data_IF_510243268252
#
_entry.id   IF_510243268252
#
_cell.length_a   1.000
_cell.length_b   1.000
_cell.length_c   1.000
_cell.angle_alpha   90.00
_cell.angle_beta   90.00
_cell.angle_gamma   90.00
#
_symmetry.space_group_name_H-M   'P 1'
#
loop_
_entity.id
_entity.type
_entity.pdbx_description
1 polymer ?
#
# COMPACT_ATOMS: atom_id res chain seq x y z
N UNK A 1 -8.48 13.85 -15.72
CA UNK A 1 -8.75 12.38 -16.40
C UNK A 1 -9.08 11.32 -15.15
N UNK A 2 -10.65 10.71 -16.07
CA UNK A 2 -11.21 9.69 -14.84
C UNK A 2 -10.07 8.48 -15.33
N UNK A 3 -10.35 7.40 -14.65
CA UNK A 3 -9.75 6.36 -14.48
C UNK A 3 -9.84 4.99 -13.90
N UNK A 4 -9.23 4.07 -13.20
CA UNK A 4 -10.16 2.52 -12.39
C UNK A 4 -9.02 2.37 -12.25
N UNK A 5 -9.01 2.61 -10.62
CA UNK A 5 -7.97 1.84 -9.63
C UNK A 5 -8.79 0.82 -8.63
N UNK A 6 -7.62 0.35 -8.66
CA UNK A 6 -7.85 -0.96 -7.01
C UNK A 6 -6.79 -0.44 -5.86
N UNK A 7 -7.54 -0.66 -4.52
CA UNK A 7 -6.52 0.20 -3.54
C UNK A 7 -6.80 -1.20 -2.84
N UNK A 8 -5.59 -1.48 -2.22
CA UNK A 8 -5.83 -2.49 -1.02
C UNK A 8 -5.13 -1.99 0.14
N UNK A 9 -5.94 -2.43 1.10
CA UNK A 9 -5.80 -2.03 2.65
C UNK A 9 -7.09 -0.43 2.81
N UNK A 10 -8.16 -0.47 2.25
CA UNK A 10 -8.47 0.74 1.59
C UNK A 10 -9.45 0.76 2.80
N UNK A 11 -9.65 0.32 4.23
CA UNK A 11 -10.29 0.57 5.18
C UNK A 11 -9.85 1.49 6.40
N UNK A 12 -8.15 2.07 6.49
CA UNK A 12 -7.99 3.14 7.05
C UNK A 12 -6.72 3.48 6.47
N UNK A 13 -6.50 4.37 7.27
CA UNK A 13 -4.98 5.54 7.35
C UNK A 13 -5.14 6.00 5.54
N UNK A 14 -3.70 5.47 5.06
CA UNK A 14 -3.42 6.08 3.59
C UNK A 14 -4.17 5.12 2.43
N UNK A 15 -4.90 4.25 2.49
CA UNK A 15 -5.14 3.40 1.90
C UNK A 15 -6.80 4.16 1.56
N UNK A 16 -7.39 4.27 2.75
CA UNK A 16 -8.58 5.14 2.78
C UNK A 16 -8.60 6.72 2.38
N UNK A 17 -7.79 7.16 2.73
CA UNK A 17 -7.86 8.29 2.07
C UNK A 17 -7.75 8.91 0.30
N UNK A 18 -6.62 7.73 0.19
CA UNK A 18 -6.39 7.65 -1.53
C UNK A 18 -7.92 7.38 -1.87
N UNK A 19 -8.53 6.27 -1.40
CA UNK A 19 -9.60 5.83 -2.13
C UNK A 19 -10.79 6.78 -2.28
N UNK A 20 -10.93 7.58 -1.05
CA UNK A 20 -11.78 8.40 -1.20
C UNK A 20 -11.41 10.34 -2.20
N UNK A 21 -10.33 10.15 -2.03
CA UNK A 21 -9.21 11.19 -2.77
C UNK A 21 -9.71 11.13 -4.48
N UNK A 22 -9.13 9.76 -4.85
CA UNK A 22 -9.47 9.40 -6.15
C UNK A 22 -10.59 9.36 -6.89
N UNK A 23 -11.92 9.09 -5.60
CA UNK A 23 -13.67 8.98 -6.12
C UNK A 23 -13.89 10.69 -6.20
N UNK A 24 -13.37 11.20 -5.51
CA UNK A 24 -13.41 12.85 -5.83
C UNK A 24 -13.29 13.11 -6.84
N UNK A 25 -11.83 12.94 -7.18
CA UNK A 25 -11.20 13.09 -8.94
C UNK A 25 -11.86 12.47 -10.09
N UNK A 26 -13.21 11.99 -9.41
CA UNK A 26 -14.17 11.25 -10.81
C UNK A 26 -13.43 9.76 -11.53
N UNK A 27 -12.27 9.34 -10.19
CA UNK A 27 -11.91 7.93 -10.73
C UNK A 27 -13.38 6.57 -10.41
N UNK A 28 -13.53 5.80 -11.30
CA UNK A 28 -13.89 4.56 -10.52
C UNK A 28 -12.81 3.58 -9.75
N UNK A 29 -13.19 3.76 -8.37
CA UNK A 29 -12.87 2.99 -7.19
C UNK A 29 -12.99 1.72 -6.49
N UNK A 30 -12.00 0.42 -6.73
CA UNK A 30 -12.50 -0.30 -5.96
C UNK A 30 -11.25 -0.77 -4.82
N UNK A 31 -12.01 -0.20 -3.01
CA UNK A 31 -11.69 -0.68 -2.23
C UNK A 31 -11.49 -2.11 -1.41
N UNK A 32 -10.43 -2.99 -0.99
CA UNK A 32 -10.73 -3.49 -0.87
C UNK A 32 -10.01 -3.86 0.72
N UNK A 33 -10.39 -4.56 1.84
CA UNK A 33 -9.73 -4.81 3.14
C UNK A 33 -11.25 -6.27 3.41
N UNK A 34 -10.39 -5.79 4.72
CA UNK A 34 -10.66 -7.16 5.29
C UNK A 34 -12.13 -6.81 6.57
N UNK A 35 -12.74 -5.58 6.79
CA UNK A 35 -13.45 -4.84 7.46
C UNK A 35 -14.51 -4.36 7.33
N UNK A 36 -15.67 -5.59 7.00
CA UNK A 36 -16.52 -4.99 6.66
C UNK A 36 -17.76 -4.17 6.62
N UNK A 37 -17.58 -3.25 7.76
CA UNK A 37 -18.74 -2.45 8.45
C UNK A 37 -17.76 -1.07 7.57
N UNK A 38 -16.43 -0.59 7.72
CA UNK A 38 -15.53 -0.19 7.32
C UNK A 38 -15.47 -0.08 5.71
N UNK A 39 -16.11 -1.31 5.11
CA UNK A 39 -15.99 -0.91 3.62
C UNK A 39 -17.42 -0.79 3.24
N UNK A 40 -18.18 -1.20 4.04
CA UNK A 40 -19.91 -0.26 3.97
C UNK A 40 -20.06 0.86 3.51
N UNK A 41 -19.50 1.92 4.64
CA UNK A 41 -18.80 3.31 4.80
C UNK A 41 -18.00 3.49 3.67
N UNK A 42 -17.51 3.00 3.09
CA UNK A 42 -16.58 3.28 1.97
C UNK A 42 -17.70 3.29 0.03
N UNK A 43 -18.34 2.24 0.58
CA UNK A 43 -19.60 2.35 -0.34
C UNK A 43 -20.57 3.49 -0.26
N UNK A 44 -20.61 4.14 1.05
CA UNK A 44 -21.44 5.40 1.22
C UNK A 44 -20.61 6.58 0.34
N UNK A 45 -19.79 6.74 -0.43
CA UNK A 45 -18.98 7.34 -0.83
C UNK A 45 -19.09 6.73 -2.29
N UNK A 46 -19.86 5.79 -2.47
CA UNK A 46 -19.55 5.70 -4.40
C UNK A 46 -18.56 4.81 -4.84
N UNK A 47 -17.87 4.14 -3.60
CA UNK A 47 -16.55 3.49 -3.74
C UNK A 47 -17.05 2.03 -3.89
N UNK A 48 -16.67 1.03 -4.98
CA UNK A 48 -16.64 -0.21 -4.83
C UNK A 48 -16.04 -1.07 -3.59
N UNK A 49 -16.84 -1.73 -2.96
CA UNK A 49 -15.95 -2.67 -1.59
C UNK A 49 -15.60 -3.78 -2.46
N UNK A 50 -14.59 -4.54 -2.28
CA UNK A 50 -14.25 -5.89 -2.43
C UNK A 50 -14.04 -6.68 -0.49
N UNK A 51 -14.88 -7.02 -0.40
CA UNK A 51 -14.25 -7.71 1.25
C UNK A 51 -13.51 -9.53 1.09
N UNK A 52 -12.10 -9.31 1.14
CA UNK A 52 -11.17 -10.37 1.25
C UNK A 52 -10.34 -10.41 2.39
N UNK A 53 -9.66 -10.97 3.02
CA UNK A 53 -8.35 -11.11 3.32
C UNK A 53 -6.86 -11.53 2.11
N UNK A 54 -6.06 -10.40 2.44
CA UNK A 54 -5.26 -10.35 1.38
C UNK A 54 -3.91 -11.61 1.51
N UNK A 55 -3.95 -12.62 2.25
CA UNK A 55 -3.66 -13.91 2.38
C UNK A 55 -4.44 -14.72 1.66
N UNK A 56 -5.60 -14.49 0.98
CA UNK A 56 -6.24 -15.84 0.39
C UNK A 56 -5.95 -15.34 -0.76
N UNK A 57 -5.68 -16.09 -1.70
CA UNK A 57 -4.88 -15.30 -3.42
C UNK A 57 -6.18 -16.28 -4.03
N UNK A 58 -7.09 -17.65 -3.68
CA UNK A 58 -7.90 -17.92 -4.62
C UNK A 58 -9.01 -16.93 -4.43
N UNK A 59 -9.44 -16.07 -3.15
CA UNK A 59 -10.50 -15.66 -3.25
C UNK A 59 -10.25 -14.13 -3.90
N UNK A 60 -8.81 -13.99 -4.37
CA UNK A 60 -8.53 -12.08 -4.70
C UNK A 60 -8.34 -12.75 -6.05
N UNK A 61 -8.24 -14.22 -6.50
CA UNK A 61 -8.63 -14.34 -8.08
C UNK A 61 -9.44 -14.58 -8.63
N UNK A 62 -10.40 -15.28 -8.18
CA UNK A 62 -12.19 -14.83 -7.65
C UNK A 62 -12.69 -13.23 -8.31
N UNK A 63 -12.54 -12.52 -7.42
CA UNK A 63 -12.40 -11.07 -7.43
C UNK A 63 -11.96 -10.61 -8.78
N UNK A 64 -10.85 -10.94 -8.94
CA UNK A 64 -10.11 -10.52 -10.45
C UNK A 64 -10.47 -10.58 -11.75
N UNK A 65 -11.28 -11.95 -11.40
CA UNK A 65 -12.01 -12.57 -13.20
C UNK A 65 -13.25 -11.34 -13.41
N UNK A 66 -13.57 -10.56 -11.80
CA UNK A 66 -15.05 -9.57 -12.31
C UNK A 66 -14.57 -8.50 -12.41
N UNK A 67 -13.28 -8.11 -12.38
CA UNK A 67 -13.13 -6.89 -13.21
C UNK A 67 -12.75 -6.25 -13.84
N UNK A 68 -12.80 -5.23 -14.76
CA UNK A 68 -12.22 -4.26 -15.46
C UNK A 68 -10.67 -4.31 -15.62
N UNK A 69 -10.28 -4.39 -16.95
CA UNK A 69 -9.06 -3.36 -16.79
C UNK A 69 -8.91 -2.67 -15.73
N UNK A 70 -7.37 -2.40 -15.42
CA UNK A 70 -7.43 -0.77 -14.41
C UNK A 70 -5.88 -0.11 -15.17
N UNK A 71 -6.15 1.30 -14.90
CA UNK A 71 -5.66 2.51 -15.37
C UNK A 71 -4.39 2.25 -13.64
N UNK A 72 -4.58 1.97 -12.98
CA UNK A 72 -3.86 2.00 -11.90
C UNK A 72 -3.90 0.58 -10.20
N UNK A 73 -3.32 0.07 -9.91
CA UNK A 73 -3.11 -0.43 -8.84
C UNK A 73 -2.45 -0.05 -7.60
N UNK A 74 -3.22 0.22 -6.71
CA UNK A 74 -2.30 0.45 -5.59
C UNK A 74 -1.89 -0.67 -4.10
N UNK A 75 -1.20 -1.22 -4.20
CA UNK A 75 -1.23 -2.06 -2.93
C UNK A 75 -0.08 -1.44 -2.13
N UNK A 76 -1.40 -0.82 -1.19
CA UNK A 76 -1.36 -0.34 0.31
C UNK A 76 -1.39 -1.03 1.67
N UNK A 77 -1.86 -2.58 1.42
CA UNK A 77 -2.56 -3.09 2.56
C UNK A 77 -1.21 -3.47 3.59
N UNK A 78 -0.80 -3.62 4.77
CA UNK A 78 -0.15 -3.96 5.71
C UNK A 78 -0.26 -3.73 7.09
N UNK A 79 0.73 -4.34 7.87
CA UNK A 79 1.18 -3.68 9.84
C UNK A 79 1.92 -3.38 9.61
N UNK A 80 2.29 -3.30 11.57
CA UNK A 80 3.34 -2.73 11.96
C UNK A 80 2.92 -3.29 13.33
N UNK A 81 3.89 -4.19 13.71
CA UNK A 81 4.07 -4.55 15.00
C UNK A 81 5.70 -4.57 15.45
N UNK A 82 5.38 -4.19 16.71
CA UNK A 82 6.87 -3.90 17.12
C UNK A 82 7.46 -5.18 18.19
N UNK A 83 8.79 -5.49 18.51
CA UNK A 83 9.52 -6.70 19.01
C UNK A 83 10.56 -6.33 19.67
N UNK A 84 10.26 -6.80 21.21
CA UNK A 84 11.07 -6.78 21.48
C UNK A 84 12.42 -7.44 21.94
N UNK A 85 13.38 -7.81 21.37
CA UNK A 85 14.50 -8.65 21.54
C UNK A 85 15.06 -8.73 22.75
N UNK A 86 15.09 -7.49 23.13
CA UNK A 86 15.73 -7.85 24.96
C UNK A 86 15.09 -8.62 25.47
N UNK A 87 13.75 -9.42 25.10
CA UNK A 87 12.92 -10.27 25.92
C UNK A 87 13.11 -11.97 24.90
N UNK A 88 13.91 -11.37 23.59
CA UNK A 88 13.84 -12.88 23.13
C UNK A 88 13.47 -12.49 21.37
N UNK A 89 13.60 -13.05 20.70
CA UNK A 89 13.06 -13.01 19.21
C UNK A 89 12.29 -13.72 18.82
N UNK A 90 10.82 -13.00 19.14
CA UNK A 90 9.46 -13.51 18.61
C UNK A 90 9.74 -13.53 16.87
N UNK A 91 9.52 -15.23 16.66
CA UNK A 91 9.20 -16.01 15.10
C UNK A 91 8.18 -15.92 14.89
N UNK A 92 7.24 -15.91 15.74
CA UNK A 92 5.85 -16.05 15.13
C UNK A 92 4.86 -14.48 14.55
N UNK A 93 5.65 -13.69 15.60
CA UNK A 93 5.45 -11.97 15.09
C UNK A 93 5.97 -12.31 14.11
N UNK A 94 6.97 -12.35 13.66
CA UNK A 94 8.32 -12.35 12.72
C UNK A 94 7.36 -12.14 10.95
N UNK A 95 7.04 -13.74 11.49
CA UNK A 95 6.51 -14.51 10.50
C UNK A 95 4.82 -13.43 9.86
N UNK A 96 4.03 -13.21 11.57
CA UNK A 96 2.75 -12.51 10.82
C UNK A 96 2.95 -11.34 10.12
N UNK A 97 4.38 -10.36 10.48
CA UNK A 97 4.18 -9.30 9.70
C UNK A 97 4.76 -9.74 8.26
N UNK A 98 5.73 -10.44 8.09
CA UNK A 98 6.25 -10.68 6.86
C UNK A 98 4.43 -11.38 5.80
N UNK A 99 4.23 -12.48 6.17
CA UNK A 99 2.91 -13.07 5.67
C UNK A 99 1.59 -11.76 5.52
N UNK A 100 1.52 -10.58 6.25
CA UNK A 100 0.53 -9.31 5.89
C UNK A 100 1.54 -8.69 4.87
N UNK A 101 2.64 -7.87 4.96
CA UNK A 101 3.31 -7.23 4.11
C UNK A 101 3.71 -7.33 3.14
N UNK A 102 4.80 -8.73 2.87
CA UNK A 102 4.96 -9.30 1.71
C UNK A 102 4.28 -10.12 0.80
N UNK A 103 3.66 -11.17 1.72
CA UNK A 103 3.48 -12.61 1.03
C UNK A 103 2.19 -11.71 0.34
N UNK A 104 1.31 -11.80 1.09
CA UNK A 104 0.23 -10.83 0.55
C UNK A 104 0.46 -10.18 -0.11
N UNK A 105 1.22 -9.36 -0.74
CA UNK A 105 1.18 -8.18 -1.54
C UNK A 105 1.85 -9.25 -2.64
N UNK A 106 2.46 -9.72 -2.77
CA UNK A 106 2.91 -11.13 -3.92
C UNK A 106 1.20 -11.69 -4.54
N UNK A 107 0.53 -12.14 -3.54
CA UNK A 107 -0.94 -12.67 -3.77
C UNK A 107 -1.72 -11.79 -4.56
N UNK A 108 -1.44 -10.36 -4.12
CA UNK A 108 -2.02 -9.28 -4.63
C UNK A 108 -1.43 -8.95 -6.10
N UNK A 109 -0.40 -9.40 -6.10
CA UNK A 109 0.27 -8.99 -7.73
C UNK A 109 -0.29 -10.68 -8.13
N UNK A 110 -0.01 -11.40 -7.89
CA UNK A 110 -0.73 -12.60 -8.87
C UNK A 110 -1.87 -12.67 -9.07
N UNK A 111 -2.99 -12.09 -8.75
CA UNK A 111 -4.21 -11.77 -8.76
C UNK A 111 -4.41 -10.39 -9.71
N UNK A 112 -4.33 -9.00 -9.45
CA UNK A 112 -4.38 -8.10 -10.13
C UNK A 112 -3.41 -7.03 -11.11
N UNK A 113 -2.47 -8.27 -11.09
CA UNK A 113 -1.51 -7.27 -11.78
C UNK A 113 -1.26 -8.07 -13.40
N UNK A 114 -2.28 -8.81 -13.58
CA UNK A 114 -2.76 -9.25 -14.93
C UNK A 114 -3.82 -8.25 -15.69
N UNK A 115 -4.29 -7.60 -15.16
CA UNK A 115 -5.30 -6.42 -14.84
C UNK A 115 -4.60 -5.16 -15.49
N UNK A 116 -3.71 -5.01 -15.17
CA UNK A 116 -2.72 -4.03 -16.09
C UNK A 116 -2.21 -4.28 -17.21
N UNK A 117 -2.56 -3.05 -18.05
CA UNK A 117 -2.02 -2.97 -19.67
C UNK A 117 -1.00 -2.08 -19.63
N UNK A 118 -0.82 -1.77 -21.15
CA UNK A 118 0.56 -0.10 -21.43
C UNK A 118 -0.37 0.87 -21.22
N UNK A 119 0.57 1.65 -20.64
CA UNK A 119 0.00 3.12 -20.20
C UNK A 119 -0.46 3.05 -18.63
N UNK A 120 -0.77 1.47 -18.33
CA UNK A 120 -1.23 1.58 -16.91
C UNK A 120 -0.26 1.68 -15.50
N UNK A 121 -0.27 1.73 -14.24
CA UNK A 121 0.78 1.89 -13.30
C UNK A 121 0.38 0.92 -11.92
N UNK A 122 1.54 0.48 -11.80
CA UNK A 122 1.84 -0.17 -10.24
C UNK A 122 2.06 0.66 -9.46
N UNK A 123 1.47 0.97 -7.84
CA UNK A 123 1.83 1.65 -7.05
C UNK A 123 2.39 0.78 -6.08
N UNK A 124 3.89 1.06 -4.96
CA UNK A 124 3.67 -0.28 -3.70
C UNK A 124 3.82 0.94 -2.84
N UNK A 125 3.36 0.67 -1.56
CA UNK A 125 3.64 1.37 -0.29
C UNK A 125 4.31 0.52 0.65
N UNK A 126 5.67 0.75 0.59
CA UNK A 126 6.59 0.86 1.44
C UNK A 126 6.38 1.74 2.80
N UNK A 127 7.99 2.00 3.11
CA UNK A 127 8.18 2.93 4.27
C UNK A 127 9.53 3.77 4.37
N UNK A 128 10.04 4.69 4.96
CA UNK A 128 11.03 5.47 5.24
C UNK A 128 11.82 4.54 6.18
N UNK A 129 11.32 3.52 6.61
CA UNK A 129 11.67 2.66 7.35
C UNK A 129 12.99 1.45 6.77
N UNK A 130 12.49 1.26 5.46
CA UNK A 130 13.37 0.59 4.34
C UNK A 130 14.74 1.21 4.35
N UNK A 131 15.11 2.15 4.42
CA UNK A 131 16.30 2.84 4.71
C UNK A 131 16.92 3.02 5.88
N UNK A 132 16.29 3.77 7.19
CA UNK A 132 16.45 4.06 8.14
C UNK A 132 15.92 2.58 9.20
N UNK A 133 16.88 2.47 9.59
CA UNK A 133 16.53 1.20 10.55
C UNK A 133 16.13 1.95 12.25
N UNK A 134 14.81 0.99 12.48
CA UNK A 134 14.41 1.74 13.52
C UNK A 134 14.49 0.71 14.85
N UNK A 135 14.43 0.71 15.93
CA UNK A 135 14.57 -0.01 16.94
C UNK A 135 12.94 -0.93 17.18
N UNK A 136 13.07 -2.02 17.23
CA UNK A 136 11.82 -2.88 17.83
C UNK A 136 11.07 -3.28 16.34
N UNK A 137 11.66 -2.54 15.50
CA UNK A 137 10.97 -2.87 13.47
C UNK A 137 11.89 -3.93 12.76
N UNK A 138 12.18 -4.95 13.76
CA UNK A 138 13.12 -5.88 12.60
C UNK A 138 12.40 -6.25 11.52
N UNK A 139 10.84 -6.85 11.95
CA UNK A 139 9.96 -7.79 10.97
C UNK A 139 9.24 -6.69 10.29
N UNK A 140 8.92 -5.54 10.59
CA UNK A 140 8.05 -4.30 9.48
C UNK A 140 9.55 -4.05 8.93
N UNK A 141 10.47 -3.55 9.07
CA UNK A 141 11.72 -3.25 8.43
C UNK A 141 12.00 -3.87 7.31
N UNK A 142 11.95 -5.00 7.66
CA UNK A 142 12.43 -6.49 7.09
C UNK A 142 11.49 -6.47 5.64
N UNK A 143 10.01 -6.22 6.02
CA UNK A 143 9.33 -6.41 5.31
C UNK A 143 9.42 -5.30 4.34
N UNK A 144 9.47 -3.99 4.47
CA UNK A 144 9.22 -2.88 3.36
C UNK A 144 10.38 -2.98 2.85
N UNK A 145 11.91 -2.98 3.72
CA UNK A 145 12.91 -3.29 2.88
C UNK A 145 12.73 -4.65 1.28
N UNK A 146 12.17 -5.33 1.89
CA UNK A 146 11.66 -6.63 1.04
C UNK A 146 10.90 -6.07 -0.44
N UNK A 147 9.97 -4.99 -0.04
CA UNK A 147 8.76 -4.58 -1.12
C UNK A 147 9.71 -3.53 -2.09
N UNK A 148 10.59 -3.07 -1.38
CA UNK A 148 11.71 -1.95 -1.80
C UNK A 148 12.37 -2.59 -3.26
N UNK A 149 12.88 -3.72 -2.98
CA UNK A 149 13.45 -4.60 -4.03
C UNK A 149 12.69 -5.41 -5.38
N UNK A 150 11.54 -6.06 -4.43
CA UNK A 150 10.32 -6.25 -4.96
C UNK A 150 10.04 -5.25 -6.49
N UNK A 151 9.62 -4.09 -5.61
CA UNK A 151 9.50 -2.76 -6.30
C UNK A 151 10.31 -2.52 -7.74
N UNK A 152 11.44 -2.10 -7.16
CA UNK A 152 12.20 -2.14 -8.29
C UNK A 152 12.89 -3.30 -9.32
N UNK A 153 13.00 -4.60 -9.10
CA UNK A 153 12.96 -5.24 -9.63
C UNK A 153 11.12 -5.59 -10.79
N UNK A 154 10.90 -5.60 -10.30
CA UNK A 154 8.90 -5.41 -11.13
C UNK A 154 9.14 -3.89 -11.96
N UNK A 155 9.30 -3.26 -11.70
CA UNK A 155 9.94 -1.99 -12.56
C UNK A 155 11.03 -2.14 -14.13
N UNK A 156 11.57 -3.26 -13.66
CA UNK A 156 12.41 -3.40 -14.96
C UNK A 156 11.82 -4.67 -15.87
N UNK A 157 10.94 -5.48 -15.22
CA UNK A 157 10.32 -6.59 -15.79
C UNK A 157 9.27 -5.82 -16.81
N UNK A 158 8.22 -4.78 -15.94
CA UNK A 158 7.66 -4.22 -16.38
C UNK A 158 7.81 -3.37 -17.82
N UNK A 159 8.74 -2.56 -17.88
CA UNK A 159 9.24 -1.60 -18.56
C UNK A 159 8.51 -2.02 -20.14
N UNK A 160 9.49 -3.51 -20.64
CA UNK A 160 8.94 -3.93 -21.92
C UNK A 160 7.11 -3.78 -22.42
N UNK A 161 6.48 -3.67 -21.35
CA UNK A 161 5.13 -4.11 -21.17
C UNK A 161 4.10 -2.73 -21.00
N UNK A 162 5.24 -1.32 -20.78
CA UNK A 162 4.15 -0.47 -20.90
C UNK A 162 3.69 0.07 -19.55
N UNK A 163 3.92 -1.16 -18.44
CA UNK A 163 3.60 -0.51 -17.18
C UNK A 163 4.40 0.28 -16.41
N UNK A 164 4.04 1.26 -15.69
CA UNK A 164 5.35 2.13 -15.23
C UNK A 164 5.10 1.55 -13.36
N UNK A 165 6.35 1.36 -12.86
CA UNK A 165 6.11 0.83 -11.20
C UNK A 165 6.38 2.24 -10.54
N UNK A 166 6.02 2.70 -9.39
CA UNK A 166 6.00 4.24 -8.28
C UNK A 166 6.05 2.62 -7.12
N UNK A 167 7.33 2.77 -6.79
CA UNK A 167 7.61 2.41 -5.11
C UNK A 167 6.88 4.16 -4.35
N UNK A 168 6.62 3.80 -3.27
CA UNK A 168 6.09 4.82 -2.24
C UNK A 168 6.54 4.72 -1.12
N UNK A 169 7.36 5.46 -0.30
CA UNK A 169 7.83 5.76 1.42
C UNK A 169 7.47 6.58 1.99
N UNK A 170 5.94 6.48 2.68
CA UNK A 170 5.77 7.06 3.86
C UNK A 170 6.77 7.17 5.15
N UNK A 171 7.04 8.84 5.78
CA UNK A 171 7.66 9.07 6.72
C UNK A 171 6.34 8.60 7.54
N UNK A 172 6.58 9.43 8.82
CA UNK A 172 5.16 9.54 10.00
C UNK A 172 4.06 9.89 9.53
N UNK A 173 3.04 8.92 9.37
CA UNK A 173 1.38 9.21 9.03
C UNK A 173 0.49 9.29 10.07
N UNK A 174 -0.28 10.59 9.96
CA UNK A 174 -1.27 9.96 11.47
C UNK A 174 -2.13 9.15 11.18
N UNK A 175 -2.01 7.82 11.25
CA UNK A 175 -2.59 6.82 11.11
C UNK A 175 -2.97 5.70 11.96
N UNK A 176 -4.58 4.90 12.67
CA UNK A 176 -4.31 3.68 13.40
C UNK A 176 -3.42 2.67 13.72
N UNK A 177 -2.34 3.29 12.72
CA UNK A 177 -0.96 2.38 12.43
C UNK A 177 -0.21 2.78 13.45
N UNK A 178 0.38 4.20 12.98
CA UNK A 178 1.22 5.07 13.83
C UNK A 178 0.45 5.54 15.59
N UNK A 179 -0.59 5.40 15.41
CA UNK A 179 -1.55 5.96 16.85
C UNK A 179 -1.01 5.18 18.08
N UNK A 180 -0.74 4.23 17.80
CA UNK A 180 -0.09 2.79 18.65
C UNK A 180 1.68 2.87 18.96
N UNK A 181 2.40 4.23 18.71
CA UNK A 181 3.43 4.58 18.85
C UNK A 181 4.04 5.06 19.89
N UNK A 182 4.88 4.40 20.64
CA UNK A 182 5.34 4.94 22.03
C UNK A 182 6.42 6.11 21.96
N UNK A 183 6.95 6.43 20.83
CA UNK A 183 8.29 7.42 20.50
C UNK A 183 8.16 8.24 20.09
N UNK A 184 9.07 9.34 19.95
CA UNK A 184 8.55 10.63 19.50
C UNK A 184 9.05 10.11 17.54
N UNK A 185 7.94 10.84 17.21
CA UNK A 185 7.61 10.81 15.74
C UNK A 185 7.93 11.89 14.67
N UNK A 186 9.16 12.05 14.64
CA UNK A 186 9.34 13.20 13.51
C UNK A 186 8.63 13.89 12.53
N UNK A 187 8.02 14.67 12.26
CA UNK A 187 7.46 15.55 10.89
C UNK A 187 6.92 14.43 10.43
N UNK A 188 6.22 14.19 11.27
CA UNK A 188 4.21 13.43 11.02
C UNK A 188 3.30 14.71 9.85
N UNK A 189 3.16 13.53 9.57
CA UNK A 189 2.21 14.42 8.27
C UNK A 189 0.30 13.96 8.29
N UNK A 190 -0.41 14.54 7.89
CA UNK A 190 -1.94 14.14 8.18
C UNK A 190 -1.50 12.98 7.22
N UNK A 191 -3.00 12.14 6.97
CA UNK A 191 -3.68 11.38 5.79
C UNK A 191 -3.84 12.06 4.51
N UNK A 192 -4.48 13.10 4.58
CA UNK A 192 -4.72 14.14 3.56
C UNK A 192 -3.04 14.48 3.23
N UNK A 193 -2.32 15.21 3.42
CA UNK A 193 -1.07 15.48 3.13
C UNK A 193 -0.14 14.19 2.55
N UNK A 194 -0.04 12.53 2.62
CA UNK A 194 0.05 11.80 2.47
C UNK A 194 -0.52 11.60 1.24
N UNK A 195 -1.88 11.42 0.87
CA UNK A 195 -2.49 11.33 -0.19
C UNK A 195 -2.22 12.33 -1.29
N UNK A 196 -2.08 13.33 -0.60
CA UNK A 196 -1.78 14.62 -1.95
C UNK A 196 -0.86 14.59 -2.44
N UNK A 197 0.33 14.04 -1.38
CA UNK A 197 2.07 13.85 -1.88
C UNK A 197 2.06 12.54 -2.81
N UNK A 198 1.34 11.95 -2.73
CA UNK A 198 1.29 10.19 -3.27
C UNK A 198 0.06 10.77 -4.96
N UNK A 199 -0.75 10.90 -4.95
CA UNK A 199 -1.75 11.32 -6.05
C UNK A 199 -0.65 12.08 -7.29
N UNK A 200 -0.18 13.39 -6.38
CA UNK A 200 0.73 14.04 -7.36
C UNK A 200 1.88 13.44 -8.12
N UNK A 201 2.81 12.71 -7.53
CA UNK A 201 3.67 12.19 -7.87
C UNK A 201 3.55 10.83 -8.58
N UNK A 202 2.20 10.11 -8.60
CA UNK A 202 1.52 9.29 -9.38
C UNK A 202 1.20 9.75 -11.06
N UNK A 203 0.56 11.20 -10.52
CA UNK A 203 0.13 11.79 -11.99
C UNK A 203 1.68 12.82 -12.61
N UNK A 204 2.55 12.59 -11.68
CA UNK A 204 3.56 12.75 -12.22
C UNK A 204 5.27 12.09 -13.25
N UNK A 205 3.83 10.98 -13.02
CA UNK A 205 4.70 9.30 -13.65
C UNK A 205 5.94 9.16 -12.79
N UNK A 206 6.23 9.59 -11.18
CA UNK A 206 7.25 9.61 -10.72
C UNK A 206 7.65 7.95 -10.20
N UNK A 207 8.75 7.14 -10.29
CA UNK A 207 9.46 6.32 -10.00
C UNK A 207 9.40 6.07 -8.38
N UNK A 208 9.59 6.93 -7.87
CA UNK A 208 9.86 6.97 -6.12
C UNK A 208 9.32 8.02 -5.79
N UNK A 209 8.12 7.94 -4.95
CA UNK A 209 7.83 9.01 -3.77
C UNK A 209 8.00 9.07 -2.76
N UNK A 210 9.00 9.97 -1.69
CA UNK A 210 8.55 9.75 -0.46
C UNK A 210 8.36 11.22 0.11
N UNK A 211 7.80 11.28 1.55
CA UNK A 211 7.42 12.62 2.11
C UNK A 211 7.30 12.46 3.38
N UNK A 212 7.56 13.24 4.59
CA UNK A 212 8.06 14.33 4.23
C UNK A 212 9.32 14.81 3.53
N UNK A 213 9.47 15.92 2.46
CA UNK A 213 10.71 15.84 2.27
C UNK A 213 12.07 16.39 3.48
N UNK A 214 11.61 16.63 3.91
CA UNK A 214 12.21 17.07 5.02
C UNK A 214 12.92 15.88 5.89
N UNK A 215 12.43 14.89 5.62
CA UNK A 215 12.63 13.58 6.39
C UNK A 215 13.68 12.30 5.27
N UNK A 216 14.58 13.27 4.63
CA UNK A 216 15.20 12.74 3.90
C UNK A 216 16.57 13.91 3.78
N UNK A 217 17.38 12.93 4.44
CA UNK A 217 18.91 13.34 4.69
C UNK A 217 20.02 12.67 3.58
#
# INVERSE_FOLDING_TARGET
>A
MSGRVLITGATSGIGRQLALDYRRAGWQVWGCGRDGERLQELGLHGITPLQFDARDVAVMSGVAATLPPLDLLILSAGNCEYMDVGEGFDSELFARVIETNLTATGHALAAFLPLLGAGSRLAIVSSSVSWLPLPRAEAYGASKAALDYLADTLRLDLASKGIGVTLIRPGFVQTPLTAKNDFPMPCVVTVEQASRAIMDGLTAGRHQIHFPRRFIW
#
